data_IF_125768033076
#
_entry.id   IF_125768033076
#
_cell.length_a   1.000
_cell.length_b   1.000
_cell.length_c   1.000
_cell.angle_alpha   90.00
_cell.angle_beta   90.00
_cell.angle_gamma   90.00
#
_symmetry.space_group_name_H-M   'P 1'
#
loop_
_entity.id
_entity.type
_entity.pdbx_description
1 polymer ?
#
# COMPACT_ATOMS: atom_id res chain seq x y z
N UNK A 1 -2.40 -48.17 21.42
CA UNK A 1 -1.87 -46.94 22.07
C UNK A 1 -1.98 -45.43 21.31
N UNK A 2 -2.37 -45.71 20.12
CA UNK A 2 -1.87 -44.16 19.03
C UNK A 2 -3.66 -43.80 18.68
N UNK A 3 -4.35 -44.05 18.94
CA UNK A 3 -6.08 -43.71 18.76
C UNK A 3 -6.21 -42.53 18.35
N UNK A 4 -5.47 -41.92 19.86
CA UNK A 4 -5.58 -39.93 20.14
C UNK A 4 -4.87 -39.01 18.85
N UNK A 5 -3.73 -39.68 18.67
CA UNK A 5 -2.83 -38.87 17.31
C UNK A 5 -3.14 -39.42 16.43
N UNK A 6 -4.02 -40.14 15.43
CA UNK A 6 -4.82 -40.49 14.61
C UNK A 6 -5.79 -39.86 14.41
N UNK A 7 -6.85 -39.06 15.39
CA UNK A 7 -7.97 -38.69 15.08
C UNK A 7 -7.29 -37.19 15.70
N UNK A 8 -6.62 -36.82 16.21
CA UNK A 8 -5.91 -35.37 16.43
C UNK A 8 -5.09 -34.67 14.84
N UNK A 9 -4.20 -36.07 13.99
CA UNK A 9 -3.86 -36.00 12.54
C UNK A 9 -4.79 -35.82 11.49
N UNK A 10 -5.79 -36.48 12.16
CA UNK A 10 -7.50 -36.92 11.08
C UNK A 10 -8.05 -34.98 10.86
N UNK A 11 -8.13 -34.26 12.12
CA UNK A 11 -8.73 -33.28 12.57
C UNK A 11 -7.71 -32.29 11.73
N UNK A 12 -6.34 -32.07 12.06
CA UNK A 12 -5.79 -31.36 11.56
C UNK A 12 -5.37 -31.63 9.45
N UNK A 13 -5.50 -32.26 9.46
CA UNK A 13 -5.74 -32.74 7.81
C UNK A 13 -7.13 -32.13 7.29
N UNK A 14 -7.97 -32.70 7.78
CA UNK A 14 -9.15 -31.83 7.49
C UNK A 14 -9.28 -30.57 7.50
N UNK A 15 -8.60 -29.62 8.64
CA UNK A 15 -8.62 -28.69 8.73
C UNK A 15 -7.91 -28.01 7.55
N UNK A 16 -6.18 -28.45 7.15
CA UNK A 16 -5.49 -28.02 6.23
C UNK A 16 -6.23 -27.97 4.84
N UNK A 17 -7.09 -28.96 4.13
CA UNK A 17 -8.16 -29.06 3.42
C UNK A 17 -9.26 -28.27 3.33
N UNK A 18 -9.78 -28.07 4.49
CA UNK A 18 -10.45 -26.64 4.05
C UNK A 18 -10.14 -25.59 4.06
N UNK A 19 -8.71 -25.32 4.74
CA UNK A 19 -8.27 -23.33 4.70
C UNK A 19 -7.89 -23.75 3.20
N UNK A 20 -7.06 -24.57 2.73
CA UNK A 20 -6.90 -24.91 0.96
C UNK A 20 -8.08 -24.18 0.08
N UNK A 21 -9.12 -24.95 0.30
CA UNK A 21 -10.42 -24.73 -0.50
C UNK A 21 -10.53 -22.63 -0.58
N UNK A 22 -10.51 -22.28 0.77
CA UNK A 22 -10.84 -20.87 1.41
C UNK A 22 -9.80 -20.41 0.47
N UNK A 23 -8.79 -20.80 0.40
CA UNK A 23 -7.50 -19.73 0.00
C UNK A 23 -7.67 -19.95 -1.71
N UNK A 24 -8.08 -20.92 -2.29
CA UNK A 24 -8.10 -21.08 -3.73
C UNK A 24 -9.50 -20.49 -3.97
N UNK A 25 -10.76 -20.25 -3.28
CA UNK A 25 -12.01 -19.53 -3.51
C UNK A 25 -11.77 -18.08 -3.32
N UNK A 26 -10.72 -17.81 -2.25
CA UNK A 26 -10.33 -16.10 -2.57
C UNK A 26 -9.58 -15.44 -3.48
N UNK A 27 -8.24 -16.83 -3.86
CA UNK A 27 -8.03 -16.53 -5.48
C UNK A 27 -8.69 -16.07 -6.70
N UNK A 28 -9.31 -17.32 -6.86
CA UNK A 28 -10.37 -17.16 -8.05
C UNK A 28 -11.49 -15.97 -7.74
N UNK A 29 -11.57 -15.34 -6.18
CA UNK A 29 -12.84 -13.91 -6.50
C UNK A 29 -11.79 -12.87 -6.71
N UNK A 30 -10.29 -12.79 -6.58
CA UNK A 30 -9.32 -11.70 -6.80
C UNK A 30 -9.42 -11.81 -8.42
N UNK A 31 -9.08 -12.82 -8.94
CA UNK A 31 -9.09 -12.96 -10.12
C UNK A 31 -9.87 -12.62 -11.60
N UNK A 32 -11.19 -12.75 -11.12
CA UNK A 32 -12.67 -12.66 -11.67
C UNK A 32 -13.45 -11.45 -10.84
N UNK A 33 -13.18 -10.85 -10.21
CA UNK A 33 -13.73 -9.17 -9.56
C UNK A 33 -12.34 -8.45 -10.15
N UNK A 34 -11.69 -8.40 -11.42
CA UNK A 34 -11.04 -7.74 -11.80
C UNK A 34 -9.36 -6.93 -10.88
N UNK A 35 -9.31 -7.79 -10.37
CA UNK A 35 -7.79 -7.44 -9.96
C UNK A 35 -6.81 -7.17 -10.84
N UNK A 36 -6.52 -7.60 -12.27
CA UNK A 36 -5.78 -7.14 -13.47
C UNK A 36 -6.23 -5.96 -13.96
N UNK A 37 -7.40 -5.57 -14.06
CA UNK A 37 -8.52 -4.03 -13.93
C UNK A 37 -8.05 -3.28 -13.18
N UNK A 38 -8.13 -3.34 -11.59
CA UNK A 38 -7.70 -2.51 -10.75
C UNK A 38 -6.14 -2.29 -10.80
N UNK A 39 -5.09 -3.28 -11.37
CA UNK A 39 -3.75 -2.67 -11.54
C UNK A 39 -3.54 -1.86 -12.74
N UNK A 40 -4.53 -2.29 -13.62
CA UNK A 40 -4.22 -0.96 -15.04
C UNK A 40 -5.01 0.17 -14.45
N UNK A 41 -5.92 0.56 -13.74
CA UNK A 41 -6.62 1.34 -13.66
C UNK A 41 -5.40 2.23 -12.26
N UNK A 42 -4.89 1.67 -11.22
CA UNK A 42 -3.50 2.07 -10.29
C UNK A 42 -2.49 2.81 -11.66
N UNK A 43 -2.00 1.84 -12.72
CA UNK A 43 -0.95 2.45 -13.54
C UNK A 43 -1.36 3.40 -14.09
N UNK A 44 -2.69 3.42 -15.01
CA UNK A 44 -2.90 4.68 -15.81
C UNK A 44 -2.78 5.79 -14.85
N UNK A 45 -3.28 5.68 -13.27
CA UNK A 45 -3.68 7.25 -11.85
C UNK A 45 -2.46 7.74 -11.95
N UNK A 46 -1.09 6.08 -12.12
CA UNK A 46 0.05 7.09 -12.33
C UNK A 46 0.85 7.71 -13.49
N UNK A 47 0.23 7.29 -14.32
CA UNK A 47 1.20 8.00 -15.29
C UNK A 47 -0.17 9.30 -15.88
N UNK A 48 -1.27 9.62 -14.89
CA UNK A 48 -1.74 10.79 -15.01
C UNK A 48 -0.99 11.88 -14.21
N UNK A 49 -0.82 11.26 -13.12
CA UNK A 49 -0.05 12.24 -11.82
C UNK A 49 1.13 12.46 -12.59
N UNK A 50 1.91 11.48 -13.22
CA UNK A 50 3.65 11.90 -13.87
C UNK A 50 2.58 13.29 -14.84
N UNK A 51 2.19 12.92 -15.76
CA UNK A 51 1.59 14.49 -16.56
C UNK A 51 1.41 15.60 -16.19
N UNK A 52 -0.04 15.23 -15.00
CA UNK A 52 -0.25 16.93 -13.91
C UNK A 52 1.19 17.60 -13.16
N UNK A 53 2.27 16.27 -12.46
CA UNK A 53 3.37 17.01 -12.19
C UNK A 53 4.04 17.96 -13.00
N UNK A 54 4.40 17.59 -14.41
CA UNK A 54 5.14 18.41 -15.29
C UNK A 54 4.06 19.72 -15.86
N UNK A 55 2.69 19.40 -16.01
CA UNK A 55 2.22 20.73 -15.96
C UNK A 55 2.52 21.36 -14.94
N UNK A 56 2.42 21.24 -13.88
CA UNK A 56 2.37 22.09 -12.51
C UNK A 56 3.89 22.36 -11.95
N UNK A 57 4.89 22.00 -12.82
CA UNK A 57 6.42 22.41 -13.05
C UNK A 57 6.09 23.57 -13.95
N UNK A 58 5.05 23.44 -15.49
CA UNK A 58 5.49 24.36 -16.63
C UNK A 58 4.44 25.15 -15.82
N UNK A 59 3.76 25.16 -15.33
CA UNK A 59 2.49 26.57 -14.87
C UNK A 59 3.49 27.06 -13.71
N UNK A 60 4.74 26.58 -12.51
CA UNK A 60 5.24 27.30 -11.79
C UNK A 60 6.47 28.30 -12.80
N UNK A 61 7.00 27.64 -13.36
CA UNK A 61 7.69 28.53 -14.06
C UNK A 61 7.27 29.44 -15.29
N UNK A 62 6.00 29.47 -15.45
CA UNK A 62 5.10 30.33 -16.31
C UNK A 62 5.00 31.80 -15.06
N UNK A 63 4.38 31.52 -13.70
CA UNK A 63 4.28 31.87 -12.50
C UNK A 63 5.40 33.14 -12.47
N UNK A 64 6.41 32.56 -12.52
CA UNK A 64 7.83 33.07 -11.86
C UNK A 64 7.91 34.12 -13.42
N UNK A 65 7.84 33.93 -14.73
CA UNK A 65 8.10 34.62 -15.76
C UNK A 65 7.15 35.59 -15.57
N UNK A 66 5.91 35.72 -15.07
CA UNK A 66 5.08 36.84 -15.25
C UNK A 66 5.57 37.64 -13.76
N UNK A 67 5.78 36.77 -13.18
CA UNK A 67 5.98 37.55 -11.44
C UNK A 67 7.38 38.57 -12.12
N UNK A 68 8.23 38.23 -12.31
CA UNK A 68 9.34 39.10 -13.12
C UNK A 68 9.42 40.16 -13.73
N UNK A 69 8.29 39.89 -15.07
CA UNK A 69 8.12 40.81 -15.49
C UNK A 69 7.51 42.00 -15.56
N UNK A 70 6.52 41.40 -14.71
CA UNK A 70 5.66 42.69 -13.38
C UNK A 70 6.00 43.25 -12.65
N UNK A 71 7.72 43.19 -12.32
CA UNK A 71 8.24 43.35 -11.58
C UNK A 71 7.62 42.82 -10.25
N UNK A 72 6.52 42.37 -9.61
CA UNK A 72 5.70 42.10 -8.32
C UNK A 72 6.19 40.44 -7.74
N UNK A 73 7.60 40.56 -7.34
CA UNK A 73 8.26 40.03 -6.99
C UNK A 73 8.04 39.22 -5.17
N UNK A 74 6.88 40.13 -4.76
CA UNK A 74 6.15 40.02 -3.28
C UNK A 74 4.87 38.54 -3.67
N UNK A 75 4.34 38.55 -4.88
CA UNK A 75 3.82 37.90 -5.31
C UNK A 75 4.07 36.11 -5.10
N UNK A 76 3.41 35.52 -3.66
CA UNK A 76 3.95 34.33 -3.48
C UNK A 76 2.86 32.87 -4.51
N UNK A 77 1.81 33.53 -4.63
CA UNK A 77 0.63 31.94 -4.91
C UNK A 77 -0.15 32.95 -6.11
N UNK A 78 -0.67 31.46 -7.15
CA UNK A 78 -1.16 31.83 -8.08
C UNK A 78 -2.32 32.78 -8.31
N UNK A 79 -3.27 32.42 -7.05
CA UNK A 79 -4.37 33.24 -6.39
C UNK A 79 -4.20 35.36 -6.24
N UNK A 80 -2.74 35.17 -5.97
CA UNK A 80 -2.66 36.88 -5.97
C UNK A 80 -2.16 37.41 -6.86
N UNK A 81 -2.21 36.88 -8.09
CA UNK A 81 -2.05 37.25 -9.72
C UNK A 81 -3.90 38.41 -10.13
N UNK A 82 -4.77 37.77 -9.16
CA UNK A 82 -6.38 37.59 -9.70
C UNK A 82 -6.21 39.50 -9.75
N UNK A 83 -5.27 40.37 -8.91
CA UNK A 83 -6.04 41.59 -8.95
C UNK A 83 -5.17 41.76 -10.54
N UNK A 84 -4.55 41.41 -11.06
CA UNK A 84 -2.96 42.03 -12.17
C UNK A 84 -3.63 41.41 -13.50
N UNK A 85 -4.83 40.33 -13.66
CA UNK A 85 -5.33 39.97 -14.62
C UNK A 85 -6.87 41.11 -15.35
N UNK A 86 -6.84 41.15 -16.65
CA UNK A 86 -8.01 42.07 -16.82
C UNK A 86 -9.09 42.05 -16.21
N UNK A 87 -10.57 42.65 -16.19
CA UNK A 87 -11.47 42.92 -15.32
C UNK A 87 -12.16 41.66 -15.89
N UNK A 88 -12.31 41.79 -17.42
CA UNK A 88 -13.25 40.85 -17.94
C UNK A 88 -12.91 39.33 -17.54
N UNK A 89 -11.35 38.66 -17.39
CA UNK A 89 -11.14 37.41 -17.17
C UNK A 89 -11.11 37.18 -16.16
N UNK A 90 -11.16 37.85 -15.24
CA UNK A 90 -10.29 37.54 -13.62
C UNK A 90 -11.16 36.55 -13.10
N UNK A 91 -12.97 36.43 -13.23
CA UNK A 91 -13.32 35.54 -12.54
C UNK A 91 -13.64 34.10 -13.41
N UNK A 92 -13.29 34.03 -14.84
CA UNK A 92 -13.21 32.77 -15.07
C UNK A 92 -11.55 32.40 -14.49
N UNK A 93 -10.50 33.12 -14.43
CA UNK A 93 -9.40 32.75 -13.88
C UNK A 93 -9.50 32.28 -12.60
N UNK A 94 -10.08 33.26 -11.60
CA UNK A 94 -10.63 32.84 -9.95
C UNK A 94 -11.33 31.39 -10.04
N UNK A 95 -12.29 31.24 -11.54
CA UNK A 95 -12.91 29.79 -10.90
C UNK A 95 -12.21 28.70 -11.50
N UNK A 96 -11.19 28.94 -12.01
CA UNK A 96 -10.25 27.79 -12.75
C UNK A 96 -9.06 27.50 -11.42
N UNK A 97 -8.75 28.41 -10.59
CA UNK A 97 -7.71 28.66 -9.84
C UNK A 97 -8.50 27.52 -8.32
N UNK A 98 -9.86 28.10 -8.31
CA UNK A 98 -10.64 26.96 -7.39
C UNK A 98 -10.81 25.78 -7.62
N UNK A 99 -11.35 25.62 -8.77
CA UNK A 99 -11.67 24.46 -9.67
C UNK A 99 -10.39 23.34 -8.96
N UNK A 100 -9.10 23.76 -9.83
CA UNK A 100 -8.02 22.60 -9.57
C UNK A 100 -7.73 22.53 -8.13
N UNK A 101 -7.83 23.11 -7.11
CA UNK A 101 -7.88 23.01 -5.88
C UNK A 101 -9.01 22.09 -5.54
N UNK A 102 -10.25 22.75 -5.39
CA UNK A 102 -11.19 21.20 -5.47
C UNK A 102 -11.37 20.26 -5.50
N UNK A 103 -10.62 20.31 -7.14
CA UNK A 103 -9.85 18.63 -8.00
C UNK A 103 -8.96 17.77 -7.17
N UNK A 104 -7.80 18.81 -6.93
CA UNK A 104 -6.85 18.19 -5.86
C UNK A 104 -7.11 17.55 -4.82
N UNK A 105 -8.13 18.32 -4.02
CA UNK A 105 -8.59 18.07 -2.56
C UNK A 105 -9.19 16.24 -2.55
N UNK A 106 -10.09 16.62 -3.44
CA UNK A 106 -10.85 15.54 -4.01
C UNK A 106 -9.84 13.86 -4.30
N UNK A 107 -9.27 13.96 -5.24
CA UNK A 107 -8.33 13.16 -5.94
C UNK A 107 -7.49 13.15 -4.66
N UNK A 108 -6.81 13.94 -3.29
CA UNK A 108 -6.17 13.33 -2.46
C UNK A 108 -6.84 12.62 -1.26
N UNK A 109 -8.23 12.69 -0.88
CA UNK A 109 -8.99 12.05 -0.27
C UNK A 109 -9.39 11.01 -0.79
N UNK A 110 -10.05 10.93 -2.09
CA UNK A 110 -10.28 9.27 -2.76
C UNK A 110 -9.30 8.44 -2.67
N UNK A 111 -7.75 8.97 -2.85
CA UNK A 111 -6.37 8.22 -2.99
C UNK A 111 -6.35 7.55 -1.30
N UNK A 112 -6.79 8.60 -0.34
CA UNK A 112 -6.46 7.98 0.74
C UNK A 112 -7.28 6.88 1.05
N UNK A 113 -8.87 6.92 0.90
CA UNK A 113 -9.61 6.25 1.01
C UNK A 113 -9.40 4.91 0.27
N UNK A 114 -8.86 4.87 -0.73
CA UNK A 114 -8.52 3.52 -1.74
C UNK A 114 -7.21 2.76 -0.81
N UNK A 115 -6.33 3.48 -0.44
CA UNK A 115 -4.93 3.30 0.19
C UNK A 115 -5.27 2.23 1.30
N UNK A 116 -6.68 2.89 2.18
CA UNK A 116 -6.74 2.36 3.64
C UNK A 116 -7.29 0.83 3.36
N UNK A 117 -8.10 0.85 2.44
CA UNK A 117 -8.97 -0.39 1.89
C UNK A 117 -7.73 -1.87 1.28
N UNK A 118 -6.83 -1.04 0.75
CA UNK A 118 -5.58 -1.99 0.46
C UNK A 118 -4.99 -2.39 1.56
N UNK A 119 -4.56 -1.49 2.38
CA UNK A 119 -3.64 -1.74 3.27
C UNK A 119 -4.24 -2.38 4.42
N UNK A 120 -5.57 -2.24 4.57
CA UNK A 120 -6.47 -3.09 5.42
C UNK A 120 -6.32 -4.79 5.07
N UNK A 121 -6.77 -5.42 3.20
CA UNK A 121 -6.44 -6.27 3.05
C UNK A 121 -4.97 -6.56 3.24
N UNK A 122 -4.23 -6.07 3.01
CA UNK A 122 -2.67 -6.83 3.23
C UNK A 122 -2.28 -6.93 4.22
N UNK A 123 -2.56 -6.33 5.05
CA UNK A 123 -2.83 -6.82 6.84
C UNK A 123 -3.42 -7.95 7.51
N UNK A 124 -4.60 -8.12 6.75
CA UNK A 124 -5.28 -9.56 7.22
C UNK A 124 -4.32 -10.58 6.19
N UNK A 125 -3.92 -10.37 4.98
CA UNK A 125 -3.43 -11.69 4.44
C UNK A 125 -1.49 -11.64 5.10
N UNK A 126 -0.96 -11.00 5.48
CA UNK A 126 0.38 -10.66 5.93
C UNK A 126 -0.18 -11.75 7.67
N UNK A 127 -0.86 -11.08 8.00
CA UNK A 127 -1.18 -12.09 9.51
C UNK A 127 -1.52 -13.41 9.35
N UNK A 128 -2.12 -13.43 8.11
CA UNK A 128 -2.37 -15.29 7.44
C UNK A 128 -1.52 -15.99 7.37
N UNK A 129 -0.38 -15.06 6.37
CA UNK A 129 0.83 -15.76 6.06
C UNK A 129 1.83 -16.07 7.21
N UNK A 130 2.10 -15.25 8.44
CA UNK A 130 3.22 -15.18 9.27
C UNK A 130 2.36 -16.55 10.17
N UNK A 131 0.81 -16.83 10.63
CA UNK A 131 0.60 -17.86 10.84
C UNK A 131 0.80 -19.37 10.17
N UNK A 132 0.72 -19.70 9.48
CA UNK A 132 0.88 -20.26 7.98
C UNK A 132 2.78 -20.50 8.53
N UNK A 133 3.49 -19.48 8.81
CA UNK A 133 4.77 -20.06 8.87
C UNK A 133 5.33 -19.94 10.15
N UNK A 134 4.80 -20.07 11.25
CA UNK A 134 4.83 -20.52 12.55
C UNK A 134 4.47 -22.12 12.34
N UNK A 135 3.56 -22.26 11.73
CA UNK A 135 3.06 -23.61 11.76
C UNK A 135 4.05 -24.26 10.84
N UNK A 136 4.59 -24.22 10.21
CA UNK A 136 5.41 -24.61 9.15
C UNK A 136 7.37 -25.11 10.17
N UNK A 137 7.45 -23.62 10.91
CA UNK A 137 8.73 -24.01 11.71
C UNK A 137 8.83 -24.97 13.01
N UNK A 138 7.60 -25.26 13.24
CA UNK A 138 7.38 -26.34 14.34
C UNK A 138 6.83 -27.89 13.99
N UNK A 139 6.72 -27.86 12.71
CA UNK A 139 6.59 -29.27 11.78
C UNK A 139 8.65 -29.99 11.32
N UNK A 140 9.60 -29.41 12.23
CA UNK A 140 10.81 -29.73 11.95
C UNK A 140 10.81 -31.48 12.78
N UNK A 141 9.68 -32.08 12.34
CA UNK A 141 10.20 -33.22 12.66
C UNK A 141 9.52 -34.47 11.74
N UNK A 142 8.78 -33.85 10.32
CA UNK A 142 8.58 -35.10 9.39
C UNK A 142 9.19 -34.90 8.10
N UNK A 143 10.26 -33.49 8.01
CA UNK A 143 11.35 -33.94 6.86
C UNK A 143 12.45 -35.04 7.16
N UNK A 144 12.06 -36.19 6.80
CA UNK A 144 13.12 -36.87 6.20
C UNK A 144 13.85 -36.85 5.21
N UNK A 145 14.79 -36.23 5.29
CA UNK A 145 16.29 -36.47 4.15
C UNK A 145 17.34 -36.14 4.77
N UNK A 146 18.13 -36.86 5.14
CA UNK A 146 19.54 -37.15 5.31
C UNK A 146 20.63 -35.99 4.90
N UNK A 147 21.41 -35.72 5.78
CA UNK A 147 22.82 -34.60 5.89
C UNK A 147 22.74 -33.65 6.55
N UNK A 148 22.94 -32.80 6.96
CA UNK A 148 24.23 -32.98 7.92
C UNK A 148 24.58 -31.98 9.03
N UNK A 149 24.93 -32.73 10.27
CA UNK A 149 25.96 -32.41 10.97
C UNK A 149 25.30 -31.56 12.16
N UNK A 150 25.53 -32.00 13.71
CA UNK A 150 26.19 -31.25 14.63
C UNK A 150 26.18 -30.31 14.93
N UNK A 151 25.86 -29.95 15.81
CA UNK A 151 26.21 -28.22 16.16
C UNK A 151 25.78 -27.58 17.74
N UNK A 152 26.33 -28.02 18.43
CA UNK A 152 26.37 -28.21 20.06
C UNK A 152 26.54 -26.56 20.18
N UNK A 153 25.78 -25.93 20.80
CA UNK A 153 26.18 -24.41 21.24
C UNK A 153 25.60 -24.44 22.74
N UNK A 154 26.69 -24.39 24.22
CA UNK A 154 26.01 -25.00 24.80
C UNK A 154 26.99 -23.55 25.84
N UNK A 155 25.82 -22.39 25.72
CA UNK A 155 26.47 -21.10 26.51
C UNK A 155 25.35 -20.41 26.75
N UNK A 156 24.42 -20.62 28.52
CA UNK A 156 23.89 -19.93 28.92
C UNK A 156 24.42 -19.85 30.28
N UNK A 157 25.51 -19.18 30.56
CA UNK A 157 26.70 -18.93 31.94
C UNK A 157 24.97 -18.67 32.70
N UNK A 158 24.64 -19.40 33.52
CA UNK A 158 24.14 -18.96 35.09
C UNK A 158 25.21 -17.90 35.66
N UNK A 159 24.38 -16.51 35.74
CA UNK A 159 25.59 -15.64 36.73
C UNK A 159 24.72 -15.86 37.95
N UNK A 160 25.09 -16.59 39.15
CA UNK A 160 24.01 -16.94 40.07
C UNK A 160 24.50 -15.07 41.01
N UNK A 161 23.81 -14.16 41.62
CA UNK A 161 24.31 -13.30 42.68
C UNK A 161 23.50 -13.03 43.64
N UNK A 162 23.47 -13.68 44.47
CA UNK A 162 23.07 -13.02 46.00
C UNK A 162 23.76 -12.32 46.25
N UNK A 163 22.99 -11.16 46.71
CA UNK A 163 22.90 -10.44 47.90
C UNK A 163 22.08 -10.00 48.95
#
# INVERSE_FOLDING_TARGET
>A
MYSKLFELLNIQKTGLETLLKVINSQREYILLNGHEKFLDTVHRQEKSLSYISNLKLLTLKEFERLKLATKKTHIKKISELIPFIRVTERKKFTDLVNRIKFLWELIQKKSRENRILVTKTSSILNRSLRTLKSYSGDHGGYTKNGNHTSGINPSRRVIDRSI
#
